data_IF_119624552528
#
_entry.id   IF_119624552528
#
_cell.length_a   1.000
_cell.length_b   1.000
_cell.length_c   1.000
_cell.angle_alpha   90.00
_cell.angle_beta   90.00
_cell.angle_gamma   90.00
#
_symmetry.space_group_name_H-M   'P 1'
#
loop_
_entity.id
_entity.type
_entity.pdbx_description
1 polymer ?
#
# COMPACT_ATOMS: atom_id res chain seq x y z
N UNK A 1 0.88 -6.14 -43.55
CA UNK A 1 1.79 -5.09 -44.56
C UNK A 1 3.11 -5.29 -43.95
N UNK A 2 4.57 -5.28 -44.67
CA UNK A 2 5.60 -5.63 -43.80
C UNK A 2 5.99 -3.99 -44.03
N UNK A 3 6.60 -3.97 -42.42
CA UNK A 3 7.78 -2.76 -41.92
C UNK A 3 8.74 -2.60 -41.72
N UNK A 4 9.73 -1.99 -42.35
CA UNK A 4 11.38 -2.35 -42.23
C UNK A 4 11.95 -3.72 -42.35
N UNK A 5 10.94 -4.87 -42.89
CA UNK A 5 11.56 -6.21 -43.37
C UNK A 5 11.09 -7.09 -42.43
N UNK A 6 10.43 -6.66 -41.36
CA UNK A 6 9.94 -7.57 -39.98
C UNK A 6 8.83 -7.92 -40.53
N UNK A 7 8.00 -9.55 -40.61
CA UNK A 7 7.09 -9.77 -40.54
C UNK A 7 6.08 -9.34 -39.44
N UNK A 8 4.90 -8.22 -39.48
CA UNK A 8 4.13 -7.96 -38.96
C UNK A 8 3.54 -9.15 -38.11
N UNK A 9 3.07 -9.20 -36.73
CA UNK A 9 2.35 -10.06 -35.73
C UNK A 9 1.20 -9.99 -36.28
N UNK A 10 0.49 -11.25 -36.59
CA UNK A 10 -1.13 -11.59 -37.26
C UNK A 10 -2.03 -10.57 -36.17
N UNK A 11 -2.69 -9.97 -37.34
CA UNK A 11 -4.15 -9.62 -36.56
C UNK A 11 -4.68 -9.82 -34.92
N UNK A 12 -4.95 -11.40 -35.33
CA UNK A 12 -5.31 -11.92 -33.93
C UNK A 12 -4.41 -11.11 -32.63
N UNK A 13 -2.90 -11.42 -32.86
CA UNK A 13 -2.54 -10.96 -31.64
C UNK A 13 -2.77 -9.52 -31.42
N UNK A 14 -3.25 -8.61 -31.91
CA UNK A 14 -3.44 -7.27 -31.14
C UNK A 14 -4.59 -7.34 -30.91
N UNK A 15 -5.92 -7.91 -31.53
CA UNK A 15 -7.11 -7.98 -31.05
C UNK A 15 -6.89 -8.97 -29.69
N UNK A 16 -6.22 -10.14 -29.51
CA UNK A 16 -6.04 -10.97 -28.49
C UNK A 16 -5.55 -9.58 -26.89
N UNK A 17 -4.52 -8.85 -27.25
CA UNK A 17 -3.74 -8.16 -26.45
C UNK A 17 -4.81 -7.00 -25.95
N UNK A 18 -5.52 -6.35 -26.94
CA UNK A 18 -6.50 -5.87 -26.28
C UNK A 18 -8.04 -6.06 -25.71
N UNK A 19 -8.05 -7.35 -25.97
CA UNK A 19 -8.73 -7.77 -24.97
C UNK A 19 -8.45 -7.79 -23.18
N UNK A 20 -7.14 -8.65 -23.45
CA UNK A 20 -6.75 -8.61 -22.31
C UNK A 20 -6.45 -7.11 -21.81
N UNK A 21 -5.62 -6.41 -21.96
CA UNK A 21 -6.23 -5.00 -21.87
C UNK A 21 -7.55 -3.95 -21.01
N UNK A 22 -8.52 -4.74 -22.00
CA UNK A 22 -9.77 -4.40 -21.27
C UNK A 22 -10.25 -5.05 -20.17
N UNK A 23 -10.09 -6.70 -20.12
CA UNK A 23 -9.99 -7.19 -19.01
C UNK A 23 -9.77 -7.22 -17.86
N UNK A 24 -8.61 -7.05 -18.02
CA UNK A 24 -7.58 -6.47 -16.59
C UNK A 24 -7.97 -4.59 -16.10
N UNK A 25 -8.23 -4.30 -17.29
CA UNK A 25 -8.44 -2.73 -16.90
C UNK A 25 -10.12 -2.80 -16.22
N UNK A 26 -10.82 -3.54 -16.21
CA UNK A 26 -12.22 -3.72 -15.94
C UNK A 26 -11.86 -4.65 -14.36
N UNK A 27 -10.95 -5.48 -13.97
CA UNK A 27 -10.52 -5.94 -12.66
C UNK A 27 -9.93 -5.19 -12.09
N UNK A 28 -9.20 -4.19 -12.59
CA UNK A 28 -8.61 -3.30 -12.03
C UNK A 28 -9.69 -1.78 -11.21
N UNK A 29 -10.70 -1.62 -12.42
CA UNK A 29 -11.49 -0.47 -11.72
C UNK A 29 -12.78 -0.83 -10.45
N UNK A 30 -12.60 -2.30 -10.26
CA UNK A 30 -13.28 -3.27 -9.44
C UNK A 30 -12.35 -3.26 -7.64
N UNK A 31 -10.68 -3.32 -8.37
CA UNK A 31 -10.57 -3.19 -7.20
C UNK A 31 -9.89 -2.27 -6.48
N UNK A 32 -9.81 -1.29 -7.14
CA UNK A 32 -9.33 0.08 -6.98
C UNK A 32 -10.98 1.26 -6.88
N UNK A 33 -11.68 0.45 -7.69
CA UNK A 33 -13.26 1.55 -7.07
C UNK A 33 -13.39 1.87 -5.66
N UNK A 34 -14.49 3.15 -5.40
CA UNK A 34 -14.02 3.99 -4.42
C UNK A 34 -14.94 2.93 -3.05
N UNK A 35 -15.94 1.75 -3.44
CA UNK A 35 -16.58 0.98 -2.52
C UNK A 35 -15.28 -0.49 -2.00
N UNK A 36 -14.14 -0.51 -2.96
CA UNK A 36 -13.75 -1.47 -2.67
C UNK A 36 -12.51 -1.27 -1.25
N UNK A 37 -12.70 -2.18 -0.24
CA UNK A 37 -11.58 -1.92 0.91
C UNK A 37 -10.98 -3.49 1.28
N UNK A 38 -9.89 -3.35 1.66
CA UNK A 38 -9.41 -4.65 2.46
C UNK A 38 -9.46 -4.54 3.98
N UNK A 39 -9.39 -6.19 4.36
CA UNK A 39 -9.24 -6.40 5.70
C UNK A 39 -8.16 -7.05 5.98
N UNK A 40 -7.21 -6.57 7.12
CA UNK A 40 -6.29 -7.48 7.05
C UNK A 40 -6.35 -8.85 8.28
N UNK A 41 -5.93 -9.58 7.87
CA UNK A 41 -6.53 -10.70 9.21
C UNK A 41 -5.22 -11.38 9.42
N UNK A 42 -4.98 -11.33 10.68
CA UNK A 42 -3.45 -12.23 11.31
C UNK A 42 -3.62 -12.82 12.13
N UNK A 43 -2.98 -13.96 12.77
CA UNK A 43 -2.51 -14.31 14.26
C UNK A 43 -1.55 -13.13 15.13
N UNK A 44 -2.24 -12.34 16.26
CA UNK A 44 -0.41 -11.63 16.35
C UNK A 44 0.58 -12.46 17.01
N UNK A 45 1.48 -13.09 16.55
CA UNK A 45 2.55 -13.51 16.79
C UNK A 45 3.68 -12.91 16.30
N UNK A 46 4.79 -12.94 16.30
CA UNK A 46 6.16 -12.52 15.14
C UNK A 46 5.77 -12.49 13.61
N UNK A 47 5.13 -13.69 13.29
CA UNK A 47 4.87 -14.17 11.86
C UNK A 47 3.91 -13.29 11.41
N UNK A 48 3.08 -13.13 12.04
CA UNK A 48 2.04 -12.49 11.57
C UNK A 48 2.27 -10.67 11.83
N UNK A 49 2.97 -10.39 12.73
CA UNK A 49 3.33 -8.89 12.77
C UNK A 49 4.17 -8.81 11.54
N UNK A 50 4.86 -9.45 10.74
CA UNK A 50 6.31 -9.63 9.60
C UNK A 50 5.14 -9.54 8.57
N UNK A 51 3.65 -10.13 8.61
CA UNK A 51 2.97 -10.42 7.24
C UNK A 51 1.88 -9.21 7.08
N UNK A 52 1.67 -8.37 8.28
CA UNK A 52 0.64 -7.57 8.05
C UNK A 52 1.69 -6.38 7.97
N UNK A 53 2.54 -6.12 8.51
CA UNK A 53 3.70 -4.98 7.57
C UNK A 53 3.72 -4.99 6.02
N UNK A 54 3.94 -6.04 5.84
CA UNK A 54 4.60 -6.12 4.14
C UNK A 54 3.41 -6.54 3.98
N UNK A 55 2.06 -6.22 4.02
CA UNK A 55 0.68 -6.22 3.32
C UNK A 55 0.51 -4.87 3.85
N UNK A 56 0.42 -4.27 4.72
CA UNK A 56 0.15 -2.93 4.61
C UNK A 56 0.92 -1.72 3.85
N UNK A 57 2.28 -2.23 3.39
CA UNK A 57 2.80 -1.59 2.80
C UNK A 57 2.67 -1.89 1.42
N UNK A 58 2.49 -2.87 0.92
CA UNK A 58 2.31 -3.23 -0.31
C UNK A 58 0.33 -2.75 -0.87
N UNK A 59 -0.35 -2.62 0.08
CA UNK A 59 -1.40 -1.75 -0.11
C UNK A 59 -1.40 -0.99 0.14
N UNK A 60 -0.68 0.35 0.64
CA UNK A 60 -0.49 1.71 0.62
C UNK A 60 0.36 2.13 -0.08
N UNK A 61 1.28 1.15 -0.75
CA UNK A 61 2.04 1.59 -2.81
C UNK A 61 0.92 1.49 -3.22
N UNK A 62 0.20 0.55 -3.89
CA UNK A 62 -1.00 0.26 -4.32
C UNK A 62 -2.48 1.13 -4.35
N UNK A 63 -2.21 2.11 -3.35
CA UNK A 63 -3.16 2.99 -2.93
C UNK A 63 -4.38 2.22 -2.39
N UNK A 64 -4.42 1.02 -2.21
CA UNK A 64 -5.49 0.05 -1.78
C UNK A 64 -5.59 0.20 -0.47
N UNK A 65 -6.93 0.64 0.06
CA UNK A 65 -7.19 0.81 1.01
C UNK A 65 -7.91 -0.62 2.43
N UNK A 66 -6.81 -0.29 3.13
CA UNK A 66 -7.47 -1.32 4.80
C UNK A 66 -8.10 -0.40 5.79
N UNK A 67 -9.65 -1.25 6.03
CA UNK A 67 -10.58 -0.65 6.74
C UNK A 67 -10.33 -1.52 8.15
N UNK A 68 -9.61 -2.59 8.26
CA UNK A 68 -9.91 -2.70 9.81
C UNK A 68 -8.57 -4.16 10.06
N UNK A 69 -8.06 -4.07 11.20
CA UNK A 69 -6.92 -4.98 11.20
C UNK A 69 -7.33 -5.97 12.21
N UNK A 70 -8.07 -7.58 11.64
CA UNK A 70 -8.38 -8.36 12.70
C UNK A 70 -7.28 -9.29 12.81
N UNK A 71 -7.01 -8.92 14.49
CA UNK A 71 -6.04 -10.13 15.58
C UNK A 71 -7.20 -10.94 15.84
N UNK A 72 -6.96 -12.37 14.97
CA UNK A 72 -7.59 -13.43 14.82
C UNK A 72 -7.07 -14.46 15.91
N UNK A 73 -7.84 -15.30 16.54
CA UNK A 73 -7.23 -16.68 17.41
C UNK A 73 -6.53 -16.02 18.46
N UNK A 74 -7.17 -15.23 19.39
CA UNK A 74 -7.07 -14.65 20.27
C UNK A 74 -6.92 -15.40 21.77
N UNK A 75 -5.90 -15.55 22.12
CA UNK A 75 -5.94 -16.33 23.55
C UNK A 75 -6.73 -15.97 24.92
N UNK A 76 -7.37 -17.07 25.89
CA UNK A 76 -7.12 -16.12 27.06
C UNK A 76 -6.32 -15.20 27.62
N UNK A 77 -7.03 -14.49 28.19
CA UNK A 77 -5.97 -13.37 28.60
C UNK A 77 -5.08 -14.22 30.37
N UNK A 78 -6.00 -15.32 31.04
CA UNK A 78 -4.98 -15.70 32.37
C UNK A 78 -5.69 -17.38 31.64
N UNK A 79 -4.28 -17.77 32.24
CA UNK A 79 -4.29 -19.04 32.05
C UNK A 79 -2.90 -19.12 33.69
N UNK A 80 -3.23 -20.93 33.59
CA UNK A 80 -2.23 -21.21 34.98
C UNK A 80 -1.26 -22.25 34.25
N UNK A 81 -1.12 -22.23 33.04
CA UNK A 81 -0.12 -23.19 32.35
C UNK A 81 0.51 -21.59 32.00
N UNK A 82 2.07 -22.21 32.27
CA UNK A 82 2.69 -21.35 31.93
C UNK A 82 3.10 -21.25 30.06
N UNK A 83 3.06 -22.17 29.46
CA UNK A 83 2.65 -22.04 28.10
C UNK A 83 2.10 -21.45 27.69
N UNK A 84 0.61 -21.59 27.59
CA UNK A 84 0.25 -20.73 27.27
C UNK A 84 0.03 -19.29 27.34
N UNK A 85 0.45 -19.41 28.97
CA UNK A 85 1.05 -17.95 29.53
C UNK A 85 2.14 -16.98 28.82
N UNK A 86 3.03 -17.81 28.15
CA UNK A 86 3.79 -17.46 27.23
C UNK A 86 3.50 -17.24 25.67
N UNK A 87 2.69 -17.85 25.18
CA UNK A 87 2.47 -17.41 24.07
C UNK A 87 0.63 -16.20 24.28
N UNK A 88 0.23 -16.39 25.68
CA UNK A 88 -0.94 -15.32 25.70
C UNK A 88 0.21 -13.83 25.10
N UNK A 89 1.44 -13.69 26.16
CA UNK A 89 2.45 -12.54 26.62
C UNK A 89 3.22 -12.35 25.18
N UNK A 90 2.98 -13.22 24.14
CA UNK A 90 3.20 -12.71 22.68
C UNK A 90 2.52 -12.08 21.69
N UNK A 91 0.95 -12.70 22.00
CA UNK A 91 -0.15 -12.26 21.64
C UNK A 91 -0.09 -10.44 22.11
N UNK A 92 -0.18 -10.15 23.24
CA UNK A 92 -0.10 -9.16 23.46
C UNK A 92 0.63 -7.86 23.37
N UNK A 93 2.03 -8.36 23.54
CA UNK A 93 2.99 -7.77 22.65
C UNK A 93 2.84 -7.08 21.30
N UNK A 94 2.37 -7.92 20.54
CA UNK A 94 2.08 -7.76 19.01
C UNK A 94 0.81 -6.68 19.05
N UNK A 95 -0.46 -7.21 19.60
CA UNK A 95 -1.60 -6.34 19.94
C UNK A 95 -1.27 -5.02 20.69
N UNK A 96 -0.05 -4.81 21.40
CA UNK A 96 0.25 -3.42 21.98
C UNK A 96 0.44 -2.38 20.88
N UNK A 97 1.70 -2.85 19.95
CA UNK A 97 2.00 -2.58 18.53
C UNK A 97 1.41 -2.39 17.59
N UNK A 98 0.30 -3.15 17.25
CA UNK A 98 -1.15 -3.15 16.21
C UNK A 98 -1.56 -1.78 16.33
N UNK A 99 -2.22 -1.99 17.90
CA UNK A 99 -3.40 -0.39 18.31
C UNK A 99 -2.57 0.36 18.35
N UNK A 100 -0.83 0.76 18.20
CA UNK A 100 -0.47 1.79 18.46
C UNK A 100 -0.24 2.27 16.94
N UNK A 101 -0.19 1.47 16.12
CA UNK A 101 0.09 1.63 14.10
C UNK A 101 -1.39 1.84 13.93
N UNK A 102 -2.29 1.11 14.09
CA UNK A 102 -3.27 1.14 13.01
C UNK A 102 -4.87 1.42 13.80
N UNK A 103 -5.52 2.19 13.16
CA UNK A 103 -6.85 3.11 13.64
C UNK A 103 -7.46 2.10 13.94
N UNK A 104 -7.90 0.57 13.35
CA UNK A 104 -9.01 0.06 13.92
C UNK A 104 -8.45 -1.49 14.04
N UNK A 105 -8.48 -1.99 15.43
CA UNK A 105 -8.06 -3.32 15.54
C UNK A 105 -9.24 -3.94 16.27
N UNK A 106 -9.55 -5.46 15.38
CA UNK A 106 -10.80 -5.66 16.22
C UNK A 106 -10.06 -7.32 16.23
N UNK A 107 -10.20 -8.14 18.14
CA UNK A 107 -9.66 -9.05 17.98
C UNK A 107 -11.25 -10.13 18.18
N UNK A 108 -10.30 -11.47 17.65
CA UNK A 108 -11.53 -12.38 17.42
C UNK A 108 -10.71 -13.53 18.37
N UNK A 109 -11.49 -14.34 19.46
CA UNK A 109 -11.18 -15.28 20.21
C UNK A 109 -10.54 -16.43 19.37
N UNK A 110 -10.11 -17.50 20.51
CA UNK A 110 -9.56 -18.73 19.61
C UNK A 110 -10.73 -19.49 20.14
N UNK A 111 -12.01 -20.07 19.65
CA UNK A 111 -13.07 -20.83 20.40
C UNK A 111 -12.59 -22.02 21.24
N UNK A 112 -11.14 -22.70 20.83
CA UNK A 112 -10.23 -23.75 21.36
C UNK A 112 -11.27 -24.85 20.63
N UNK A 113 -12.00 -24.72 19.31
CA UNK A 113 -12.59 -25.65 18.13
C UNK A 113 -12.47 -24.92 17.25
N UNK A 114 -12.70 -25.78 16.02
CA UNK A 114 -13.38 -25.01 14.15
C UNK A 114 -15.16 -24.62 14.86
N UNK A 115 -15.01 -23.26 14.21
CA UNK A 115 -16.46 -22.83 13.53
C UNK A 115 -16.99 -24.25 12.82
N UNK A 116 -18.20 -24.59 13.80
CA UNK A 116 -19.15 -25.56 12.46
C UNK A 116 -20.54 -24.95 12.29
N UNK A 117 -21.25 -24.34 12.98
CA UNK A 117 -22.42 -23.25 12.55
C UNK A 117 -22.77 -22.35 13.10
N UNK A 118 -23.76 -21.47 12.80
CA UNK A 118 -24.16 -20.05 13.36
C UNK A 118 -23.88 -19.76 14.79
N UNK A 119 -24.51 -20.18 15.64
CA UNK A 119 -23.64 -19.84 16.83
C UNK A 119 -22.16 -19.48 17.09
N UNK A 120 -21.07 -20.58 16.76
CA UNK A 120 -19.85 -20.13 16.29
C UNK A 120 -19.44 -18.83 15.71
N UNK A 121 -19.87 -18.78 14.64
CA UNK A 121 -19.53 -17.44 13.83
C UNK A 121 -20.64 -16.43 14.74
N UNK A 122 -21.54 -16.12 15.63
CA UNK A 122 -21.68 -15.27 15.99
C UNK A 122 -20.81 -15.42 17.21
N UNK A 123 -20.43 -16.02 17.92
CA UNK A 123 -19.00 -16.63 18.93
C UNK A 123 -17.65 -15.64 18.79
N UNK A 124 -17.78 -15.37 17.49
CA UNK A 124 -16.57 -14.99 16.82
C UNK A 124 -16.36 -13.23 16.67
N UNK A 125 -17.67 -12.48 17.08
CA UNK A 125 -18.02 -11.09 17.02
C UNK A 125 -18.05 -10.18 16.04
N UNK A 126 -17.46 -10.55 14.81
CA UNK A 126 -16.91 -9.70 13.51
C UNK A 126 -17.90 -8.84 13.23
N UNK A 127 -17.76 -7.74 13.09
CA UNK A 127 -18.58 -6.52 12.54
C UNK A 127 -18.63 -6.64 11.13
N UNK A 128 -20.01 -6.33 10.74
CA UNK A 128 -20.01 -6.35 9.47
C UNK A 128 -19.05 -5.07 8.88
N UNK A 129 -18.46 -4.76 7.43
CA UNK A 129 -17.62 -3.95 6.51
C UNK A 129 -18.58 -2.64 7.11
N UNK A 130 -17.91 -1.24 7.29
CA UNK A 130 -18.48 -0.25 7.59
C UNK A 130 -18.24 0.51 6.32
N UNK A 131 -17.90 2.06 6.45
CA UNK A 131 -17.82 2.76 5.56
C UNK A 131 -16.31 2.51 4.70
N UNK A 132 -15.86 2.60 3.66
CA UNK A 132 -14.96 2.70 3.14
C UNK A 132 -14.22 3.83 3.54
N UNK A 133 -12.61 3.68 3.83
CA UNK A 133 -11.82 5.03 4.65
C UNK A 133 -11.64 5.76 3.04
N UNK A 134 -11.00 7.40 2.62
CA UNK A 134 -10.89 7.96 2.34
C UNK A 134 -9.81 7.12 1.72
N UNK A 135 -9.01 7.40 0.08
CA UNK A 135 -8.62 7.08 -0.85
C UNK A 135 -6.77 8.10 -0.04
N UNK A 136 -6.36 6.93 0.03
CA UNK A 136 -4.38 7.41 -0.31
C UNK A 136 -4.61 8.45 -0.82
N UNK A 137 -4.38 9.57 -0.78
CA UNK A 137 -4.08 10.86 -1.74
C UNK A 137 -2.29 10.56 -1.67
N UNK A 138 -1.75 10.59 -3.00
CA UNK A 138 -0.80 11.06 -3.25
C UNK A 138 -0.60 12.74 -3.77
N UNK A 139 -0.59 13.67 -2.70
CA UNK A 139 -0.52 14.77 -3.12
C UNK A 139 0.83 15.81 -3.43
N UNK A 140 0.61 16.75 -4.39
CA UNK A 140 1.94 17.17 -4.55
C UNK A 140 1.50 18.69 -4.07
N UNK A 141 2.69 19.66 -3.57
CA UNK A 141 2.70 20.34 -2.66
C UNK A 141 4.19 20.84 -3.03
N UNK A 142 4.01 22.58 -3.33
CA UNK A 142 4.95 23.43 -3.38
C UNK A 142 5.71 23.90 -1.87
N UNK A 143 7.16 23.63 -2.21
CA UNK A 143 7.75 24.16 -1.32
C UNK A 143 8.42 25.51 -1.28
N UNK A 144 8.27 26.41 -0.58
CA UNK A 144 9.30 27.82 -1.21
C UNK A 144 10.87 27.59 -1.10
N UNK A 145 11.66 28.09 -1.89
CA UNK A 145 13.53 27.57 -1.50
C UNK A 145 14.18 29.52 -1.59
N UNK A 146 15.40 29.47 -0.71
CA UNK A 146 15.75 30.43 -0.44
C UNK A 146 15.84 31.06 -1.11
N UNK A 147 16.30 30.84 -2.44
CA UNK A 147 16.71 31.89 -3.53
C UNK A 147 15.50 32.24 -4.68
N UNK A 148 14.29 32.11 -4.49
CA UNK A 148 12.90 32.80 -4.43
C UNK A 148 12.50 31.50 -5.74
N UNK A 149 13.25 30.68 -5.91
CA UNK A 149 12.37 29.40 -6.71
C UNK A 149 11.86 28.54 -5.94
N UNK A 150 11.12 27.80 -6.38
CA UNK A 150 10.23 26.46 -5.83
C UNK A 150 10.60 24.82 -6.43
N UNK A 151 10.32 24.05 -5.14
CA UNK A 151 10.40 22.37 -5.36
C UNK A 151 8.86 22.34 -5.30
N UNK A 152 8.83 21.04 -5.66
CA UNK A 152 7.58 20.49 -5.71
C UNK A 152 7.86 19.29 -4.50
N UNK A 153 7.15 18.65 -4.20
CA UNK A 153 7.27 17.70 -3.25
C UNK A 153 5.61 16.67 -3.34
N UNK A 154 6.28 15.14 -4.00
CA UNK A 154 5.14 14.61 -4.19
C UNK A 154 5.59 13.25 -2.97
N UNK A 155 4.28 13.29 -1.89
CA UNK A 155 3.87 12.96 -0.73
C UNK A 155 3.50 11.23 -1.28
N UNK A 156 3.91 10.11 -0.80
CA UNK A 156 3.70 8.87 -0.97
C UNK A 156 3.56 8.36 0.13
N UNK A 157 2.33 7.74 0.94
CA UNK A 157 1.86 7.44 2.30
C UNK A 157 2.73 5.83 1.74
N UNK A 158 3.53 5.19 3.10
CA UNK A 158 4.39 4.32 2.71
C UNK A 158 4.67 3.92 4.10
N UNK A 159 3.51 3.08 4.85
CA UNK A 159 3.58 3.12 6.39
C UNK A 159 4.85 1.68 6.53
N UNK A 160 5.83 1.69 7.79
CA UNK A 160 6.10 0.65 7.86
C UNK A 160 7.53 0.66 7.37
N UNK A 161 7.66 0.86 5.69
CA UNK A 161 8.81 0.79 5.59
C UNK A 161 10.25 1.19 5.66
N UNK A 162 11.03 0.74 5.59
CA UNK A 162 12.75 1.56 5.71
C UNK A 162 13.03 2.32 4.78
N UNK A 163 14.57 2.54 4.77
CA UNK A 163 15.25 3.95 3.98
C UNK A 163 15.40 1.78 2.73
N UNK A 164 16.30 0.87 3.69
CA UNK A 164 16.85 0.02 3.00
C UNK A 164 16.08 -0.89 2.51
N UNK A 165 15.04 -0.42 2.30
CA UNK A 165 13.70 -1.51 1.37
C UNK A 165 13.49 -0.65 0.81
N UNK A 166 13.75 0.91 0.28
CA UNK A 166 13.13 1.94 -0.52
C UNK A 166 14.12 1.76 -1.75
N UNK A 167 13.07 2.05 -3.12
CA UNK A 167 14.32 1.99 -4.03
C UNK A 167 12.80 2.95 -5.15
N UNK A 168 13.71 4.27 -5.06
CA UNK A 168 13.22 5.24 -6.76
C UNK A 168 14.35 5.12 -7.90
N UNK A 169 13.21 4.50 -9.05
CA UNK A 169 13.83 4.90 -10.36
C UNK A 169 13.09 5.51 -10.88
N UNK A 170 13.65 7.04 -11.79
CA UNK A 170 12.79 7.49 -12.32
C UNK A 170 12.92 7.23 -13.97
N UNK A 171 11.69 6.91 -14.76
CA UNK A 171 11.97 6.68 -16.60
C UNK A 171 11.13 7.69 -17.15
N UNK A 172 11.86 8.53 -17.73
CA UNK A 172 11.08 9.55 -18.12
C UNK A 172 9.17 10.06 -17.78
N UNK A 173 8.53 9.91 -18.07
CA UNK A 173 6.87 10.40 -16.97
C UNK A 173 6.68 9.40 -16.12
N UNK A 174 7.24 8.12 -15.74
CA UNK A 174 7.21 7.60 -14.64
C UNK A 174 8.13 7.28 -13.69
N UNK A 175 7.80 7.37 -12.32
CA UNK A 175 8.13 6.86 -11.18
C UNK A 175 8.26 4.99 -11.07
N UNK A 176 9.09 4.90 -10.58
CA UNK A 176 9.33 2.94 -10.14
C UNK A 176 9.57 3.53 -8.73
N UNK A 177 8.63 3.32 -7.72
CA UNK A 177 8.41 3.22 -6.63
C UNK A 177 8.68 1.42 -5.83
N UNK A 178 9.83 1.08 -4.98
CA UNK A 178 10.00 -0.39 -4.92
C UNK A 178 10.03 0.15 -3.38
N UNK A 179 8.90 -0.64 -2.96
CA UNK A 179 8.99 -0.83 -0.55
C UNK A 179 8.87 -2.23 -0.35
N UNK A 180 10.01 -2.42 0.40
CA UNK A 180 10.11 -4.24 -0.14
C UNK A 180 10.15 -5.23 -0.86
N UNK A 181 8.93 -5.94 -1.08
CA UNK A 181 8.77 -7.72 -1.85
C UNK A 181 7.74 -6.54 -3.05
N UNK A 182 7.35 -5.32 -2.67
CA UNK A 182 6.31 -4.29 -4.09
C UNK A 182 6.90 -3.48 -4.80
N UNK A 183 6.71 -3.12 -5.80
CA UNK A 183 6.78 -2.55 -6.93
C UNK A 183 5.46 -1.69 -8.03
N UNK A 184 5.49 -0.54 -7.40
CA UNK A 184 4.46 -0.49 -8.56
C UNK A 184 5.60 1.25 -9.76
N UNK A 185 4.93 1.25 -10.86
CA UNK A 185 5.06 2.00 -11.93
C UNK A 185 3.97 3.07 -11.85
N UNK A 186 4.11 4.51 -11.69
CA UNK A 186 3.70 5.43 -11.76
C UNK A 186 3.55 6.70 -12.48
N UNK A 187 2.58 7.30 -13.12
CA UNK A 187 2.88 8.07 -13.78
C UNK A 187 2.73 9.37 -13.28
N UNK A 188 4.02 10.48 -13.71
CA UNK A 188 4.16 11.75 -12.63
C UNK A 188 2.88 12.48 -13.02
N UNK A 189 2.73 12.98 -11.66
CA UNK A 189 1.62 14.29 -12.33
C UNK A 189 2.14 15.58 -12.59
N UNK A 190 1.12 15.84 -13.73
CA UNK A 190 1.57 17.10 -14.64
C UNK A 190 2.33 17.85 -14.23
N UNK A 191 2.33 18.70 -13.07
CA UNK A 191 3.54 19.45 -12.40
C UNK A 191 4.20 18.91 -12.54
N UNK A 192 4.85 17.59 -12.13
CA UNK A 192 6.07 17.32 -12.04
C UNK A 192 6.85 16.83 -13.30
N UNK A 193 6.25 16.60 -14.49
CA UNK A 193 6.96 16.09 -15.78
C UNK A 193 8.08 16.70 -16.24
N UNK A 194 7.49 18.22 -16.29
CA UNK A 194 9.00 19.16 -16.41
C UNK A 194 9.71 19.56 -15.24
N UNK A 195 9.53 18.80 -14.38
CA UNK A 195 11.27 18.68 -13.31
C UNK A 195 12.03 17.86 -13.17
N UNK A 196 13.08 17.85 -12.98
CA UNK A 196 13.79 17.01 -12.41
C UNK A 196 14.31 16.53 -11.08
N UNK A 197 14.58 14.98 -10.52
CA UNK A 197 14.54 14.59 -9.38
C UNK A 197 15.42 15.41 -8.39
N UNK A 198 15.18 15.93 -6.91
CA UNK A 198 16.22 16.56 -6.49
C UNK A 198 16.35 15.99 -5.12
N UNK A 199 15.66 14.82 -5.34
CA UNK A 199 16.03 13.90 -3.34
C UNK A 199 14.34 13.05 -3.37
N UNK A 200 15.30 12.32 -2.50
CA UNK A 200 13.95 11.65 -1.68
C UNK A 200 14.30 11.41 -0.59
N UNK A 201 13.41 11.36 0.56
CA UNK A 201 13.60 11.38 2.09
C UNK A 201 12.14 10.57 2.57
N UNK A 202 11.98 9.35 3.81
CA UNK A 202 10.91 8.44 4.54
C UNK A 202 11.26 9.55 5.68
N UNK A 203 10.30 9.74 6.10
CA UNK A 203 9.99 10.43 7.70
C UNK A 203 8.16 10.35 8.12
N UNK A 204 8.24 9.42 8.86
CA UNK A 204 6.91 9.40 10.13
C UNK A 204 6.28 7.98 9.00
N UNK A 205 6.50 7.34 7.81
CA UNK A 205 5.81 6.55 7.15
C UNK A 205 5.26 7.11 6.01
N UNK A 206 6.37 8.63 5.53
CA UNK A 206 5.51 9.10 4.51
C UNK A 206 6.94 9.43 3.72
N UNK A 207 7.20 8.60 2.09
CA UNK A 207 8.04 8.71 1.06
C UNK A 207 7.54 10.49 0.06
N UNK A 208 8.65 11.53 1.06
CA UNK A 208 8.61 12.77 0.74
C UNK A 208 9.62 12.45 -0.73
N UNK A 209 8.91 12.99 -2.21
CA UNK A 209 9.97 12.70 -3.26
C UNK A 209 10.03 14.07 -3.70
N UNK A 210 11.51 14.87 -3.76
CA UNK A 210 11.54 16.19 -3.68
C UNK A 210 12.03 16.58 -5.63
N UNK A 211 11.43 17.53 -6.13
CA UNK A 211 11.22 17.80 -7.71
C UNK A 211 11.94 19.04 -7.72
N UNK A 212 12.45 19.51 -8.48
CA UNK A 212 13.23 20.79 -8.72
C UNK A 212 12.79 21.30 -10.56
N UNK A 213 12.19 22.57 -11.05
CA UNK A 213 11.88 22.90 -12.09
C UNK A 213 13.26 22.48 -12.79
N UNK A 214 12.85 22.09 -14.05
CA UNK A 214 13.93 21.65 -15.09
C UNK A 214 14.37 22.84 -15.48
N UNK A 215 15.42 23.60 -15.46
CA UNK A 215 15.92 24.74 -16.26
C UNK A 215 16.00 24.99 -17.76
N UNK A 216 15.86 23.95 -18.61
CA UNK A 216 16.07 23.45 -20.30
C UNK A 216 14.38 23.33 -20.38
N UNK A 217 13.27 23.23 -19.65
CA UNK A 217 11.97 22.88 -20.04
C UNK A 217 11.43 24.32 -19.39
N UNK A 218 11.44 25.04 -18.29
CA UNK A 218 10.75 25.96 -18.12
C UNK A 218 11.58 27.16 -18.73
N UNK A 219 10.29 28.41 -18.65
CA UNK A 219 10.37 29.17 -19.09
C UNK A 219 11.13 30.35 -18.04
N UNK A 220 12.69 30.79 -18.74
CA UNK A 220 14.27 31.97 -17.94
C UNK A 220 12.61 32.75 -18.02
N UNK A 221 12.41 33.55 -16.56
CA UNK A 221 12.17 34.74 -16.24
C UNK A 221 12.71 35.77 -16.74
N UNK A 222 12.38 36.70 -17.69
CA UNK A 222 12.30 37.35 -18.47
C UNK A 222 12.93 39.20 -17.65
#
# INVERSE_FOLDING_TARGET
GRLAGVPMPAAWLYEAAARAEDELGAVQRVIEGPGTTVRLVAEPGPAGADAVRAAATGLALHGLRTDLLVANRILPDASPDTWLAGLGAQQHKTLDAWESTYDHVVRVPHLGRDPRGTDDLEALGLTAPGAAPAPAAWPVTEAPEDDGSHTYVWHIPLPSVTREELGLVRRGDELVVTAGPHRRIVTLPSALRRCTVAGAGLREGELRVRFAPDPDLWPRER
#
